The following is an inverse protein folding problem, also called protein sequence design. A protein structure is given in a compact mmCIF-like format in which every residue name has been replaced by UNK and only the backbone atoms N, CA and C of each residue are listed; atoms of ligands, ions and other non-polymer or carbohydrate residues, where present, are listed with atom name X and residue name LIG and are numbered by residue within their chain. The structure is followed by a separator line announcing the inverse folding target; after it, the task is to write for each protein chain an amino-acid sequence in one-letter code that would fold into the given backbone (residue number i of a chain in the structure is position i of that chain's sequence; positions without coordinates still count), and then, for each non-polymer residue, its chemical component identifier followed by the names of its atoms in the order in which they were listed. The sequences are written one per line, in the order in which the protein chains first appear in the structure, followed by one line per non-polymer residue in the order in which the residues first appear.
data_IF_674022728175
#
_entry.id   IF_674022728175
#
_cell.length_a   1.000
_cell.length_b   1.000
_cell.length_c   1.000
_cell.angle_alpha   90.00
_cell.angle_beta   90.00
_cell.angle_gamma   90.00
#
_symmetry.space_group_name_H-M   'P 1'
#
loop_
_entity.id
_entity.type
_entity.pdbx_description
1 polymer ?
#
# COMPACT_ATOMS: atom_id res chain seq x y z
N UNK A 1 -1.68 41.49 -36.57
CA UNK A 1 -0.51 40.19 -35.54
C UNK A 1 0.36 40.75 -34.76
N UNK A 2 -0.02 41.12 -33.73
CA UNK A 2 1.07 42.29 -32.56
C UNK A 2 1.15 40.92 -31.79
N UNK A 3 2.80 40.71 -31.96
CA UNK A 3 3.41 39.59 -31.09
C UNK A 3 3.32 39.98 -29.34
N UNK A 4 2.32 39.31 -29.00
CA UNK A 4 1.98 39.64 -27.47
C UNK A 4 3.02 39.19 -26.35
N UNK A 5 4.34 39.21 -26.50
CA UNK A 5 5.40 38.68 -25.96
C UNK A 5 6.30 39.70 -25.08
N UNK A 6 6.83 39.86 -24.29
CA UNK A 6 7.87 40.78 -23.76
C UNK A 6 9.13 40.17 -24.33
N UNK A 7 10.32 40.64 -24.58
CA UNK A 7 11.30 40.63 -24.42
C UNK A 7 11.74 39.83 -23.63
N UNK A 8 12.91 38.78 -23.81
CA UNK A 8 13.47 38.07 -22.67
C UNK A 8 13.94 38.75 -21.50
N UNK A 9 14.98 39.94 -21.76
CA UNK A 9 15.65 40.50 -20.75
C UNK A 9 14.46 41.15 -19.84
N UNK A 10 13.54 41.15 -19.96
CA UNK A 10 12.42 42.21 -19.11
C UNK A 10 12.10 41.39 -18.32
N UNK A 11 11.68 39.94 -18.53
CA UNK A 11 11.38 38.98 -18.00
C UNK A 11 12.31 38.10 -16.86
N UNK A 12 13.74 38.01 -16.96
CA UNK A 12 14.47 37.20 -16.82
C UNK A 12 15.44 38.01 -15.44
N UNK A 13 15.20 37.52 -14.46
CA UNK A 13 15.27 38.34 -12.78
C UNK A 13 13.95 39.09 -12.47
N UNK A 14 12.84 38.70 -12.99
CA UNK A 14 11.53 39.09 -12.02
C UNK A 14 11.48 38.08 -11.19
N UNK A 15 11.41 38.38 -9.97
CA UNK A 15 10.67 37.45 -8.91
C UNK A 15 9.03 36.78 -9.58
N UNK A 16 9.60 35.55 -9.53
CA UNK A 16 8.28 34.96 -10.28
C UNK A 16 7.17 34.03 -9.06
N UNK A 17 6.28 35.30 -9.03
CA UNK A 17 5.08 34.33 -8.02
C UNK A 17 4.70 33.31 -8.53
N UNK A 18 4.44 31.98 -7.77
CA UNK A 18 3.80 30.47 -8.04
C UNK A 18 2.54 30.87 -8.10
N UNK A 19 1.48 31.83 -8.30
CA UNK A 19 0.00 31.22 -7.81
C UNK A 19 -0.92 30.62 -9.29
N UNK A 20 0.08 30.34 -10.36
CA UNK A 20 -0.39 29.65 -11.74
C UNK A 20 0.33 27.86 -12.10
N UNK A 21 0.66 27.46 -10.82
CA UNK A 21 1.17 25.97 -10.92
C UNK A 21 -0.35 25.27 -10.47
N UNK A 22 -1.22 24.82 -10.82
CA UNK A 22 -2.20 24.58 -11.02
C UNK A 22 -1.84 22.70 -9.96
N UNK A 23 -0.67 22.33 -10.32
CA UNK A 23 -0.16 21.16 -9.67
C UNK A 23 0.65 21.13 -8.33
N UNK A 24 0.92 22.48 -8.15
CA UNK A 24 1.78 22.79 -6.80
C UNK A 24 0.06 23.27 -5.59
N UNK A 25 -0.76 24.08 -6.36
CA UNK A 25 -2.08 24.26 -5.48
C UNK A 25 -2.66 22.86 -5.58
N UNK A 26 -3.48 21.94 -5.87
CA UNK A 26 -3.60 20.62 -5.82
C UNK A 26 -2.90 19.84 -5.04
N UNK A 27 -1.14 20.01 -5.00
CA UNK A 27 -0.25 18.83 -3.91
C UNK A 27 -0.61 20.05 -2.61
N UNK A 28 -0.93 21.01 -2.55
CA UNK A 28 -0.65 21.55 -0.91
C UNK A 28 -2.66 21.65 -0.56
N UNK A 29 -4.03 21.33 -1.39
CA UNK A 29 -5.45 20.85 -1.29
C UNK A 29 -4.82 19.34 -1.01
N UNK A 30 -4.26 18.80 -1.10
CA UNK A 30 -4.06 17.30 -1.03
C UNK A 30 -3.50 16.60 -0.22
N UNK A 31 -2.95 17.65 0.38
CA UNK A 31 -1.63 17.53 1.53
C UNK A 31 -2.32 17.43 2.89
N UNK A 32 -1.95 15.97 3.55
CA UNK A 32 -2.90 15.99 5.27
C UNK A 32 -2.08 17.09 5.70
N UNK A 33 -2.91 17.37 6.79
CA UNK A 33 -1.76 18.47 7.92
C UNK A 33 -0.74 17.66 8.50
N UNK A 34 -0.48 16.31 8.34
CA UNK A 34 0.61 15.38 8.79
C UNK A 34 1.63 15.08 7.49
N UNK A 35 2.76 14.79 7.88
CA UNK A 35 3.95 14.87 7.05
C UNK A 35 3.83 13.40 6.68
N UNK A 36 4.01 13.40 5.31
CA UNK A 36 3.96 11.83 4.65
C UNK A 36 5.13 10.95 5.61
N UNK A 37 6.28 11.66 5.76
CA UNK A 37 7.38 10.58 6.77
C UNK A 37 6.03 9.91 7.73
N UNK A 38 5.49 10.54 8.62
CA UNK A 38 4.43 9.81 9.84
C UNK A 38 3.33 8.80 9.60
N UNK A 39 2.96 8.79 8.31
CA UNK A 39 1.81 8.13 8.18
C UNK A 39 2.32 7.01 7.41
N UNK A 40 3.73 6.11 8.04
CA UNK A 40 4.39 5.30 7.76
C UNK A 40 3.79 3.77 8.74
N UNK A 41 3.96 2.64 8.12
CA UNK A 41 3.83 1.49 9.38
C UNK A 41 4.62 1.54 10.63
N UNK A 42 6.03 1.41 10.56
CA UNK A 42 6.56 1.75 11.66
C UNK A 42 5.82 2.39 13.09
N UNK A 43 5.75 3.75 12.39
CA UNK A 43 5.03 4.78 13.10
C UNK A 43 3.06 4.53 13.54
N UNK A 44 2.84 3.66 13.45
CA UNK A 44 1.36 3.20 13.56
C UNK A 44 1.41 2.26 15.08
N UNK A 45 0.70 3.20 16.33
CA UNK A 45 0.91 3.12 17.64
C UNK A 45 -0.44 2.18 17.95
N UNK A 46 -1.91 2.63 17.60
CA UNK A 46 -2.95 1.96 17.40
C UNK A 46 -3.69 2.19 16.44
N UNK A 47 -5.09 1.75 16.78
CA UNK A 47 -6.04 1.72 15.68
C UNK A 47 -7.25 2.33 16.37
N UNK A 48 -8.03 2.50 15.33
CA UNK A 48 -9.51 3.31 15.71
C UNK A 48 -10.54 3.15 14.90
N UNK A 49 -11.44 2.28 15.37
CA UNK A 49 -13.27 1.84 14.45
C UNK A 49 -13.75 3.13 14.20
N UNK A 50 -13.87 3.31 12.91
CA UNK A 50 -14.93 3.90 12.18
C UNK A 50 -15.95 3.81 12.25
N UNK A 51 -16.75 4.55 13.17
CA UNK A 51 -18.25 4.51 13.38
C UNK A 51 -19.31 4.76 12.47
N UNK A 52 -19.22 4.91 11.23
CA UNK A 52 -20.06 4.71 10.62
C UNK A 52 -19.99 3.53 9.23
N UNK A 53 -18.61 3.00 8.80
CA UNK A 53 -18.30 1.70 8.21
C UNK A 53 -17.35 0.51 8.63
N UNK A 54 -17.39 0.40 9.89
CA UNK A 54 -16.98 -0.15 11.14
C UNK A 54 -15.37 -0.55 10.85
N UNK A 55 -14.07 -0.25 9.86
CA UNK A 55 -13.30 -0.22 9.25
C UNK A 55 -11.94 0.31 10.61
N UNK A 56 -11.20 -0.60 10.73
CA UNK A 56 -10.13 -0.10 11.92
C UNK A 56 -9.08 0.78 10.72
N UNK A 57 -8.71 2.62 11.11
CA UNK A 57 -7.77 3.03 10.77
C UNK A 57 -6.83 3.05 11.43
N UNK A 58 -5.67 3.50 10.99
CA UNK A 58 -4.48 3.27 11.49
C UNK A 58 -4.72 4.70 12.47
N UNK A 59 -3.61 4.44 13.61
CA UNK A 59 -3.43 5.99 14.53
C UNK A 59 -2.02 6.02 14.74
N UNK A 60 -1.45 6.70 13.95
CA UNK A 60 -0.15 6.93 13.89
C UNK A 60 0.84 8.36 15.21
N UNK A 61 2.39 7.81 15.52
CA UNK A 61 2.37 8.97 16.55
C UNK A 61 4.29 8.95 16.13
N UNK A 62 4.80 9.87 16.29
CA UNK A 62 6.07 10.09 16.15
C UNK A 62 7.16 9.24 17.37
N UNK A 63 6.61 9.07 18.32
CA UNK A 63 7.15 8.45 19.45
C UNK A 63 6.07 7.32 20.20
N UNK A 64 6.72 6.05 20.80
CA UNK A 64 5.94 5.42 21.72
C UNK A 64 4.79 6.15 22.44
N UNK A 65 3.32 5.87 22.58
CA UNK A 65 2.98 6.42 23.75
C UNK A 65 3.42 5.85 25.13
N UNK A 66 2.89 7.04 26.30
CA UNK A 66 3.34 6.61 27.33
C UNK A 66 2.01 6.23 27.59
N UNK A 67 1.90 5.84 28.90
CA UNK A 67 1.05 5.16 30.29
C UNK A 67 -0.44 6.61 30.14
N UNK A 68 -0.06 7.82 30.57
CA UNK A 68 -1.13 8.49 30.39
C UNK A 68 -2.09 8.90 28.93
N UNK A 69 -0.83 8.78 27.93
CA UNK A 69 -1.53 9.22 26.48
C UNK A 69 -2.21 7.98 25.88
N UNK A 70 -2.09 6.04 26.54
CA UNK A 70 -2.63 5.42 26.23
C UNK A 70 -4.24 5.51 27.17
N UNK A 71 -3.98 6.02 28.45
CA UNK A 71 -5.41 5.94 29.09
C UNK A 71 -6.16 7.10 28.39
N UNK A 72 -5.74 8.29 28.12
CA UNK A 72 -6.68 9.21 27.54
C UNK A 72 -7.18 9.03 26.12
N UNK A 73 -6.04 8.24 25.26
CA UNK A 73 -6.40 7.36 24.03
C UNK A 73 -7.89 6.51 24.14
N UNK A 74 -7.38 5.57 25.19
CA UNK A 74 -8.76 4.63 25.67
C UNK A 74 -10.33 5.80 25.67
N UNK A 75 -9.95 6.97 26.49
CA UNK A 75 -11.20 7.52 26.77
C UNK A 75 -11.89 7.72 25.22
N UNK A 76 -10.98 8.51 24.44
CA UNK A 76 -11.35 8.69 23.07
C UNK A 76 -12.24 7.28 22.47
N UNK A 77 -11.41 6.34 22.62
CA UNK A 77 -11.94 5.09 21.71
C UNK A 77 -13.78 4.72 22.64
N UNK A 78 -13.77 4.88 23.56
CA UNK A 78 -14.82 4.63 24.41
C UNK A 78 -15.99 5.61 24.33
N UNK A 79 -15.63 7.11 24.07
CA UNK A 79 -16.83 7.74 24.13
C UNK A 79 -17.02 8.42 23.30
N UNK A 80 -16.00 8.55 22.15
CA UNK A 80 -16.51 9.49 21.04
C UNK A 80 -16.44 8.63 19.11
N UNK A 81 -17.06 8.95 18.69
CA UNK A 81 -17.05 7.99 17.57
C UNK A 81 -16.73 8.87 16.49
N UNK A 82 -15.71 8.05 16.41
CA UNK A 82 -14.42 8.69 14.95
C UNK A 82 -15.35 8.32 13.93
N UNK A 83 -15.11 9.26 12.87
CA UNK A 83 -15.48 8.58 11.45
C UNK A 83 -14.62 9.25 10.56
N UNK A 84 -14.93 8.37 9.50
CA UNK A 84 -13.31 8.63 8.32
C UNK A 84 -13.41 10.39 7.72
N UNK A 85 -12.37 10.73 7.19
CA UNK A 85 -12.35 12.20 7.14
C UNK A 85 -12.34 13.40 8.45
N UNK A 86 -12.25 12.40 9.50
CA UNK A 86 -12.87 13.53 10.24
C UNK A 86 -11.33 13.41 11.74
N UNK A 87 -11.01 14.83 12.20
CA UNK A 87 -9.66 14.80 12.57
C UNK A 87 -10.09 14.00 13.93
N UNK A 88 -9.59 13.20 14.47
CA UNK A 88 -9.20 12.14 15.48
C UNK A 88 -9.85 12.72 17.16
N UNK A 89 -9.27 14.43 17.38
CA UNK A 89 -10.00 15.19 18.63
C UNK A 89 -9.30 16.36 17.84
N UNK A 90 -9.82 17.70 18.60
CA UNK A 90 -9.90 19.02 18.35
C UNK A 90 -8.72 19.23 18.93
N UNK A 91 -8.32 20.95 18.30
CA UNK A 91 -6.61 20.90 18.32
C UNK A 91 -6.52 21.36 19.85
N UNK A 92 -7.50 21.86 20.85
CA UNK A 92 -6.98 21.89 22.23
C UNK A 92 -6.96 20.73 23.14
N UNK A 93 -7.35 19.74 22.46
CA UNK A 93 -7.11 18.18 23.02
C UNK A 93 -5.16 17.77 23.08
N UNK A 94 -4.92 17.32 24.37
CA UNK A 94 -3.66 17.01 24.64
C UNK A 94 -3.19 16.12 23.92
N UNK A 95 -3.66 15.61 22.93
CA UNK A 95 -3.54 14.48 22.46
C UNK A 95 -2.86 14.60 20.58
N UNK A 96 -3.94 15.90 20.47
CA UNK A 96 -4.02 17.09 18.94
C UNK A 96 -2.96 16.42 18.37
N UNK A 97 -1.28 17.17 18.61
CA UNK A 97 -0.24 16.98 18.01
C UNK A 97 0.74 15.91 18.45
N UNK A 98 0.07 14.46 18.89
CA UNK A 98 0.96 13.43 19.16
C UNK A 98 0.03 12.16 18.54
N UNK A 99 -1.19 12.10 18.15
CA UNK A 99 -1.96 11.05 17.78
C UNK A 99 -2.12 11.55 16.46
N UNK A 100 -2.26 10.71 15.67
CA UNK A 100 -2.81 11.50 14.14
C UNK A 100 -3.49 10.42 13.04
N UNK A 101 -4.62 10.68 12.58
CA UNK A 101 -5.33 9.37 11.42
C UNK A 101 -4.81 10.10 10.23
N UNK A 102 -4.89 9.19 9.37
CA UNK A 102 -5.06 9.96 7.86
C UNK A 102 -6.48 10.69 7.86
N UNK A 103 -6.64 12.23 7.17
CA UNK A 103 -7.41 13.04 7.08
C UNK A 103 -8.25 12.97 5.72
N UNK A 104 -7.58 12.38 4.76
CA UNK A 104 -7.94 12.07 3.30
C UNK A 104 -8.51 10.64 3.51
N UNK A 105 -8.88 10.07 4.04
CA UNK A 105 -9.18 8.72 4.49
C UNK A 105 -11.11 8.78 3.85
N UNK A 106 -11.32 7.77 3.20
CA UNK A 106 -12.99 7.59 3.14
C UNK A 106 -13.13 6.32 3.63
N UNK A 107 -14.86 6.14 3.54
CA UNK A 107 -15.56 4.74 4.20
C UNK A 107 -15.33 3.71 3.10
N UNK A 108 -14.77 4.54 1.72
CA UNK A 108 -14.78 3.65 0.41
C UNK A 108 -13.42 2.85 0.31
N UNK A 109 -12.76 3.43 0.75
CA UNK A 109 -11.68 3.42 0.88
C UNK A 109 -11.00 2.29 1.70
N UNK A 110 -10.04 1.12 1.28
CA UNK A 110 -9.91 -0.28 1.78
C UNK A 110 -9.34 0.11 3.35
N UNK A 111 -9.10 -0.97 3.83
CA UNK A 111 -8.29 -0.72 5.40
C UNK A 111 -6.43 -0.70 4.94
N UNK A 112 -6.23 0.25 5.56
CA UNK A 112 -4.58 1.01 5.72
C UNK A 112 -3.82 -0.52 5.31
N UNK A 113 -2.64 -0.19 4.11
CA UNK A 113 -1.40 -1.21 4.50
C UNK A 113 -0.74 -1.06 5.43
N UNK A 114 -0.77 -0.12 5.99
CA UNK A 114 -0.08 -0.09 7.39
C UNK A 114 -0.54 -0.94 8.40
N UNK A 115 -1.71 -0.96 8.33
CA UNK A 115 -2.61 -2.04 9.39
C UNK A 115 -1.75 -3.73 9.33
N UNK A 116 -1.81 -4.08 7.90
CA UNK A 116 -1.43 -5.39 7.40
C UNK A 116 0.29 -5.30 7.86
N UNK A 117 1.07 -4.55 7.77
CA UNK A 117 2.47 -4.40 7.89
C UNK A 117 2.83 -4.29 9.49
N UNK A 118 2.07 -4.09 10.44
CA UNK A 118 1.94 -3.67 11.72
C UNK A 118 1.66 -4.87 12.94
N UNK A 119 0.57 -5.56 12.17
CA UNK A 119 0.22 -6.72 12.58
C UNK A 119 1.14 -7.78 12.77
N UNK A 120 1.96 -8.01 11.98
CA UNK A 120 2.99 -8.67 12.10
C UNK A 120 4.00 -9.17 13.46
N UNK A 121 3.97 -7.46 14.06
CA UNK A 121 4.36 -6.92 15.31
C UNK A 121 3.64 -7.18 16.37
N UNK A 122 2.17 -7.60 16.59
CA UNK A 122 1.29 -7.11 17.52
C UNK A 122 0.42 -8.33 18.09
N UNK A 123 0.44 -8.81 19.06
CA UNK A 123 -0.16 -10.35 19.29
C UNK A 123 -1.41 -9.69 19.26
N UNK A 124 -2.74 -10.51 19.07
CA UNK A 124 -3.64 -10.71 19.14
C UNK A 124 -4.79 -9.80 18.06
N UNK A 125 -4.01 -9.47 17.17
CA UNK A 125 -4.68 -8.62 16.06
C UNK A 125 -5.22 -9.65 15.24
N UNK A 126 -6.21 -9.20 14.28
CA UNK A 126 -7.08 -10.71 13.47
C UNK A 126 -6.59 -9.96 11.90
N UNK A 127 -6.77 -10.91 11.51
CA UNK A 127 -6.65 -10.60 9.92
C UNK A 127 -7.85 -10.37 9.22
N UNK A 128 -7.77 -9.44 8.29
CA UNK A 128 -9.17 -8.68 8.26
C UNK A 128 -9.02 -8.36 6.89
N UNK A 129 -10.47 -8.43 6.19
CA UNK A 129 -10.64 -8.26 4.71
C UNK A 129 -9.99 -6.97 4.73
N UNK A 130 -9.50 -7.10 3.18
CA UNK A 130 -8.66 -5.74 2.50
C UNK A 130 -9.70 -4.60 2.71
N UNK A 131 -11.19 -4.80 1.62
CA UNK A 131 -11.64 -4.59 1.71
C UNK A 131 -12.77 -3.40 2.49
N UNK A 132 -12.83 -4.64 3.50
CA UNK A 132 -14.41 -4.23 4.05
C UNK A 132 -14.17 -4.11 6.14
N UNK A 133 -12.87 -4.71 5.83
CA UNK A 133 -12.35 -4.84 7.47
C UNK A 133 -13.24 -6.05 8.57
N UNK A 134 -13.92 -6.59 7.76
CA UNK A 134 -14.36 -7.96 8.55
C UNK A 134 -13.30 -9.34 8.58
N UNK A 135 -13.29 -9.47 9.45
CA UNK A 135 -12.60 -10.79 10.11
C UNK A 135 -13.24 -11.69 9.72
N UNK A 136 -12.30 -13.31 9.42
CA UNK A 136 -13.19 -14.45 9.03
C UNK A 136 -14.19 -14.51 7.51
N UNK A 137 -14.00 -16.04 7.28
CA UNK A 137 -14.55 -16.33 5.80
C UNK A 137 -14.10 -15.58 4.31
N UNK A 138 -12.53 -15.84 4.84
CA UNK A 138 -11.84 -15.41 3.80
C UNK A 138 -11.54 -16.49 2.14
N UNK A 139 -12.02 -15.92 1.53
CA UNK A 139 -12.10 -16.85 -0.08
C UNK A 139 -10.38 -17.30 -0.37
N UNK A 140 -10.15 -18.27 -0.62
CA UNK A 140 -8.86 -18.69 -0.84
C UNK A 140 -8.08 -18.12 -2.22
N UNK A 141 -7.24 -17.50 -2.29
CA UNK A 141 -6.38 -16.87 -3.55
C UNK A 141 -6.49 -18.33 -4.33
N UNK A 142 -6.55 -17.26 -5.87
CA UNK A 142 -6.60 -18.35 -7.19
C UNK A 142 -4.87 -18.49 -7.02
N UNK A 143 -4.23 -19.92 -7.56
CA UNK A 143 -3.04 -20.63 -7.99
C UNK A 143 -2.16 -19.44 -8.69
N UNK A 144 -2.93 -18.66 -9.62
CA UNK A 144 -1.57 -17.96 -10.84
C UNK A 144 -1.38 -16.44 -10.04
N UNK A 145 -2.44 -15.84 -9.11
CA UNK A 145 -1.83 -15.20 -8.04
C UNK A 145 -0.85 -15.16 -7.13
N UNK A 146 -1.21 -16.45 -6.22
CA UNK A 146 0.19 -16.93 -5.34
C UNK A 146 1.05 -17.24 -6.29
N UNK A 147 1.42 -17.59 -7.29
CA UNK A 147 2.55 -17.82 -8.07
C UNK A 147 3.11 -16.87 -9.05
N UNK A 148 2.00 -15.39 -9.05
CA UNK A 148 2.23 -14.10 -10.08
C UNK A 148 3.07 -13.27 -8.87
N UNK A 149 2.56 -13.06 -7.25
CA UNK A 149 2.56 -11.79 -6.28
C UNK A 149 2.85 -12.79 -5.05
N UNK A 150 4.08 -11.70 -4.72
CA UNK A 150 4.53 -11.83 -2.72
C UNK A 150 3.85 -11.75 -1.76
N UNK A 151 3.04 -10.78 -2.24
CA UNK A 151 1.60 -10.38 -1.30
C UNK A 151 0.31 -10.30 -1.59
N UNK A 152 -0.48 -11.19 -0.87
CA UNK A 152 -1.30 -11.33 -0.92
C UNK A 152 -2.90 -11.10 -0.26
N UNK A 153 -2.82 -10.32 -0.08
CA UNK A 153 -4.47 -9.51 1.15
C UNK A 153 -5.51 -10.26 1.59
N UNK A 154 -5.96 -10.73 2.66
CA UNK A 154 -6.88 -11.12 2.61
C UNK A 154 -8.11 -10.63 2.55
N UNK A 155 -9.27 -11.59 1.48
CA UNK A 155 -10.26 -11.50 1.20
C UNK A 155 -11.33 -12.29 1.12
N UNK A 156 -12.48 -11.34 1.52
CA UNK A 156 -13.70 -11.93 2.10
C UNK A 156 -14.73 -13.12 1.18
N UNK A 157 -15.47 -13.71 1.37
CA UNK A 157 -16.60 -14.26 0.19
C UNK A 157 -17.44 -13.57 -0.46
N UNK A 158 -17.78 -12.42 1.01
CA UNK A 158 -18.78 -11.41 0.75
C UNK A 158 -18.18 -10.58 -0.47
N UNK A 159 -17.30 -9.68 -0.01
CA UNK A 159 -16.70 -9.04 -1.26
C UNK A 159 -16.31 -9.29 -2.66
N UNK A 160 -16.12 -11.10 -2.62
CA UNK A 160 -15.76 -11.69 -3.63
C UNK A 160 -17.76 -11.36 -4.67
N UNK A 161 -18.29 -11.76 -3.83
CA UNK A 161 -19.66 -11.69 -4.42
C UNK A 161 -20.08 -10.51 -4.89
N UNK A 162 -19.38 -9.37 -4.51
CA UNK A 162 -19.67 -7.99 -5.02
C UNK A 162 -18.58 -7.54 -5.72
N UNK A 163 -18.05 -8.50 -6.71
CA UNK A 163 -17.34 -8.16 -7.48
C UNK A 163 -16.51 -7.07 -7.25
N UNK A 164 -15.70 -7.06 -5.85
CA UNK A 164 -13.72 -6.56 -5.82
C UNK A 164 -13.44 -7.42 -6.21
N UNK A 165 -12.20 -7.38 -5.88
CA UNK A 165 -10.61 -8.13 -6.30
C UNK A 165 -9.82 -8.59 -5.43
N UNK A 166 -9.10 -9.34 -5.79
CA UNK A 166 -7.82 -9.59 -4.85
C UNK A 166 -6.92 -8.23 -5.01
N UNK A 167 -6.46 -7.40 -3.75
CA UNK A 167 -5.28 -6.58 -3.87
C UNK A 167 -3.91 -7.04 -3.52
N UNK A 168 -3.14 -7.22 -4.23
CA UNK A 168 -1.61 -7.84 -4.90
C UNK A 168 -0.92 -7.21 -4.70
N UNK A 169 0.81 -7.25 -3.87
CA UNK A 169 2.11 -6.23 -4.27
C UNK A 169 2.62 -7.36 -4.61
N UNK A 170 3.75 -6.61 -5.44
CA UNK A 170 5.36 -7.12 -5.61
C UNK A 170 4.86 -8.02 -6.51
N UNK A 171 5.09 -8.46 -8.03
CA UNK A 171 5.08 -9.23 -8.98
C UNK A 171 6.51 -10.08 -8.42
N UNK A 172 6.64 -11.56 -8.43
CA UNK A 172 7.47 -12.05 -8.30
C UNK A 172 8.22 -12.39 -9.60
N UNK A 173 9.38 -11.56 -9.95
CA UNK A 173 10.26 -11.54 -10.98
C UNK A 173 10.70 -12.91 -11.28
N UNK A 174 10.55 -14.00 -11.88
CA UNK A 174 10.84 -15.01 -12.91
C UNK A 174 11.98 -15.25 -13.43
N UNK A 175 13.28 -15.32 -13.10
CA UNK A 175 14.45 -14.99 -14.10
C UNK A 175 14.38 -16.75 -14.89
N UNK A 176 13.67 -16.37 -16.20
CA UNK A 176 13.31 -17.58 -17.29
C UNK A 176 14.90 -17.84 -17.18
N UNK A 177 15.21 -19.03 -16.26
CA UNK A 177 16.17 -20.23 -16.95
C UNK A 177 15.78 -20.19 -18.28
N UNK A 178 16.34 -20.13 -18.81
CA UNK A 178 16.19 -20.55 -20.62
C UNK A 178 16.37 -22.25 -20.60
N UNK A 179 14.94 -22.93 -20.78
CA UNK A 179 15.05 -24.58 -20.84
C UNK A 179 16.12 -24.84 -21.92
N UNK A 180 16.98 -25.01 -21.52
CA UNK A 180 17.96 -25.98 -22.43
C UNK A 180 17.21 -26.74 -23.04
N UNK A 181 16.54 -27.23 -24.22
CA UNK A 181 15.79 -27.98 -25.14
C UNK A 181 16.72 -28.88 -24.89
N UNK A 182 17.06 -30.44 -24.02
CA UNK A 182 17.84 -31.53 -24.46
C UNK A 182 17.36 -32.22 -25.17
N UNK A 183 17.34 -31.93 -26.62
CA UNK A 183 17.05 -32.93 -27.81
C UNK A 183 18.01 -34.01 -27.77
N UNK A 184 17.12 -35.33 -27.46
CA UNK A 184 17.89 -36.58 -27.43
C UNK A 184 18.14 -37.00 -28.49
N UNK A 185 18.75 -37.01 -29.47
CA UNK A 185 18.89 -37.70 -30.75
C UNK A 185 19.10 -38.75 -30.31
N UNK A 186 18.63 -40.32 -30.44
CA UNK A 186 19.06 -41.85 -31.00
C UNK A 186 19.51 -42.08 -32.18
N UNK A 187 20.62 -41.86 -32.35
CA UNK A 187 21.82 -42.66 -33.17
C UNK A 187 21.80 -43.89 -32.64
N UNK A 188 21.31 -44.70 -34.09
CA UNK A 188 21.35 -46.37 -33.86
C UNK A 188 22.52 -46.78 -35.22
N UNK A 189 23.68 -47.34 -34.24
CA UNK A 189 24.92 -47.72 -35.49
C UNK A 189 25.31 -48.98 -34.53
N UNK A 190 24.84 -50.08 -35.79
CA UNK A 190 25.57 -51.09 -35.20
C UNK A 190 25.38 -51.90 -33.44
N UNK A 191 24.59 -52.72 -33.15
CA UNK A 191 24.75 -53.64 -32.05
C UNK A 191 24.92 -53.19 -30.97
N UNK A 192 25.28 -51.91 -30.69
CA UNK A 192 25.84 -51.29 -29.04
C UNK A 192 25.12 -49.75 -29.12
N UNK A 193 24.32 -49.86 -28.06
CA UNK A 193 24.03 -48.51 -27.30
C UNK A 193 24.77 -47.59 -26.70
N UNK A 194 24.86 -46.55 -26.99
CA UNK A 194 25.88 -45.80 -26.54
C UNK A 194 25.64 -44.02 -26.23
N UNK A 195 24.92 -43.33 -25.41
CA UNK A 195 24.44 -42.39 -24.61
C UNK A 195 25.68 -41.28 -25.25
N UNK A 196 25.63 -40.57 -26.25
CA UNK A 196 26.44 -39.26 -26.15
C UNK A 196 26.17 -38.10 -25.68
N UNK A 197 26.27 -37.51 -25.10
CA UNK A 197 25.87 -36.10 -24.54
C UNK A 197 26.96 -34.90 -25.22
N UNK A 198 25.91 -34.80 -26.21
CA UNK A 198 27.28 -33.34 -27.13
C UNK A 198 26.33 -32.45 -26.78
N UNK A 199 27.08 -31.07 -26.34
CA UNK A 199 26.63 -29.79 -25.98
C UNK A 199 26.80 -29.41 -27.33
N UNK A 200 25.68 -28.70 -28.01
CA UNK A 200 25.46 -28.06 -29.51
C UNK A 200 26.16 -26.27 -28.65
N UNK A 201 27.01 -25.72 -29.30
CA UNK A 201 27.38 -24.11 -28.95
C UNK A 201 26.43 -23.75 -30.39
N UNK A 202 25.42 -22.71 -29.97
CA UNK A 202 24.84 -22.14 -30.71
C UNK A 202 25.48 -20.66 -30.92
N UNK A 203 26.26 -20.66 -32.28
CA UNK A 203 27.11 -19.64 -32.29
C UNK A 203 25.85 -18.10 -33.03
N UNK A 204 26.03 -16.83 -32.30
CA UNK A 204 24.96 -15.78 -32.82
C UNK A 204 25.64 -15.14 -33.71
N UNK A 205 25.00 -15.28 -34.86
CA UNK A 205 24.94 -14.22 -35.80
C UNK A 205 23.80 -13.13 -35.10
#
# INVERSE_FOLDING_TARGET
NDDHYAAFNSVHNTETSEPHRPSLVIALESADHVSKGLLINTKVQTYIECFQCGKLRCIYSERTLISDERQEFGLIENEMNYTCDSLLVSEDHILYNKLFVREKITCELPIELAYYSSISHRQGLKQLCYWCGVDGSFADPQENLVAKYKFIFSYCIWCLKNGKNYFCQVEIKTNKKKEVEVTMFNLTIGRKKCKIRSLVLICKK
#
